data_IF_249687803728
#
_entry.id   IF_249687803728
#
_cell.length_a   1.000
_cell.length_b   1.000
_cell.length_c   1.000
_cell.angle_alpha   90.00
_cell.angle_beta   90.00
_cell.angle_gamma   90.00
#
_symmetry.space_group_name_H-M   'P 1'
#
loop_
_entity.id
_entity.type
_entity.pdbx_description
1 polymer ?
#
# COMPACT_ATOMS: atom_id res chain seq x y z
N UNK A 1 -44.32 10.17 -57.39
CA UNK A 1 -43.80 10.45 -56.73
C UNK A 1 -43.24 10.24 -55.31
N UNK A 2 -42.61 9.02 -55.02
CA UNK A 2 -41.94 8.61 -53.71
C UNK A 2 -41.33 9.56 -53.31
N UNK A 3 -41.23 9.83 -51.93
CA UNK A 3 -40.41 10.08 -50.96
C UNK A 3 -39.12 9.50 -50.92
N UNK A 4 -37.70 10.31 -50.95
CA UNK A 4 -36.61 9.54 -50.51
C UNK A 4 -36.16 8.69 -49.35
N UNK A 5 -34.95 8.24 -49.13
CA UNK A 5 -34.72 7.22 -47.91
C UNK A 5 -33.66 8.22 -47.03
N UNK A 6 -33.86 8.40 -46.43
CA UNK A 6 -32.51 9.46 -45.22
C UNK A 6 -31.68 7.89 -44.73
N UNK A 7 -30.68 8.40 -45.16
CA UNK A 7 -29.42 7.24 -44.55
C UNK A 7 -29.02 7.58 -43.00
N UNK A 8 -29.01 6.33 -42.09
CA UNK A 8 -27.90 5.91 -41.36
C UNK A 8 -26.72 6.41 -41.70
N UNK A 9 -26.20 7.16 -40.50
CA UNK A 9 -24.70 7.59 -40.48
C UNK A 9 -23.58 6.31 -40.14
N UNK A 10 -22.48 6.34 -40.60
CA UNK A 10 -21.46 5.52 -40.39
C UNK A 10 -21.29 5.38 -38.66
N UNK A 11 -21.24 4.12 -38.47
CA UNK A 11 -20.80 3.74 -37.03
C UNK A 11 -19.04 3.75 -37.52
N UNK A 12 -18.56 5.14 -36.99
CA UNK A 12 -16.77 5.03 -36.64
C UNK A 12 -16.49 3.78 -35.86
N UNK A 13 -15.45 3.16 -36.58
CA UNK A 13 -14.49 1.89 -35.05
C UNK A 13 -14.18 2.79 -34.62
N UNK A 14 -13.81 2.85 -33.28
CA UNK A 14 -12.50 3.35 -32.53
C UNK A 14 -11.38 2.20 -32.35
N UNK A 15 -10.39 3.11 -32.68
CA UNK A 15 -9.15 2.45 -32.97
C UNK A 15 -8.94 1.50 -31.14
N UNK A 16 -8.15 0.17 -31.57
CA UNK A 16 -7.51 -0.57 -30.57
C UNK A 16 -6.57 -0.47 -29.88
N UNK A 17 -6.96 0.21 -28.73
CA UNK A 17 -5.78 0.16 -27.76
C UNK A 17 -4.73 -0.95 -27.57
N UNK A 18 -3.79 -0.30 -28.42
CA UNK A 18 -2.55 -1.60 -28.09
C UNK A 18 -2.12 -1.98 -26.94
N UNK A 19 -2.72 -2.85 -26.07
CA UNK A 19 -1.55 -3.64 -25.36
C UNK A 19 -0.04 -3.45 -25.98
N UNK A 20 0.87 -3.21 -25.27
CA UNK A 20 2.25 -3.28 -25.12
C UNK A 20 2.69 -4.33 -24.48
N UNK A 21 3.02 -5.53 -25.27
CA UNK A 21 3.76 -6.60 -24.80
C UNK A 21 4.64 -6.42 -24.09
N UNK A 22 4.98 -6.32 -23.15
CA UNK A 22 6.02 -6.30 -22.30
C UNK A 22 6.47 -7.65 -22.60
N UNK A 23 7.75 -7.32 -23.02
CA UNK A 23 8.43 -8.83 -23.12
C UNK A 23 9.00 -9.18 -21.90
N UNK A 24 8.37 -10.64 -21.77
CA UNK A 24 8.99 -11.24 -20.21
C UNK A 24 10.93 -10.77 -20.48
N UNK A 25 11.27 -10.30 -19.01
CA UNK A 25 12.66 -10.20 -18.69
C UNK A 25 13.06 -11.91 -18.78
N UNK A 26 14.28 -12.23 -19.27
CA UNK A 26 15.41 -12.90 -19.70
C UNK A 26 15.93 -13.35 -17.92
N UNK A 27 16.14 -14.73 -17.99
CA UNK A 27 16.32 -15.41 -16.59
C UNK A 27 17.97 -14.34 -16.07
N UNK A 28 19.02 -13.73 -17.27
CA UNK A 28 20.09 -13.50 -17.29
C UNK A 28 19.64 -11.78 -16.49
N UNK A 29 18.48 -10.82 -16.76
CA UNK A 29 18.07 -9.85 -17.23
C UNK A 29 17.66 -9.97 -15.05
N UNK A 30 16.68 -10.92 -14.77
CA UNK A 30 16.40 -11.50 -13.43
C UNK A 30 17.83 -11.35 -12.23
N UNK A 31 18.19 -12.32 -12.71
CA UNK A 31 19.88 -12.24 -12.23
C UNK A 31 20.51 -11.30 -11.76
N UNK A 32 20.66 -10.26 -12.98
CA UNK A 32 21.26 -9.36 -13.06
C UNK A 32 20.92 -8.09 -12.15
N UNK A 33 19.63 -7.96 -12.01
CA UNK A 33 18.68 -7.12 -11.36
C UNK A 33 18.35 -7.87 -9.90
N UNK A 34 19.13 -9.02 -9.13
CA UNK A 34 19.35 -9.28 -8.09
C UNK A 34 20.75 -9.21 -8.11
N UNK A 35 21.53 -9.14 -8.69
CA UNK A 35 22.98 -8.33 -7.79
C UNK A 35 23.43 -7.28 -7.84
N UNK A 36 22.33 -6.51 -8.89
CA UNK A 36 22.49 -5.00 -8.59
C UNK A 36 21.71 -4.53 -6.88
N UNK A 37 20.86 -5.28 -6.30
CA UNK A 37 20.41 -5.14 -5.19
C UNK A 37 21.27 -6.19 -3.74
N UNK A 38 22.55 -6.10 -4.19
CA UNK A 38 23.23 -6.53 -2.84
C UNK A 38 24.31 -5.60 -2.65
N UNK A 39 24.80 -5.27 -1.20
CA UNK A 39 25.01 -4.38 -0.46
C UNK A 39 27.07 -4.94 -0.87
N UNK A 40 27.16 -6.12 -1.19
CA UNK A 40 28.03 -6.79 -1.26
C UNK A 40 28.63 -7.35 -2.78
N UNK A 41 30.03 -7.33 -3.25
CA UNK A 41 30.05 -8.38 -4.65
C UNK A 41 29.80 -9.34 -4.46
N UNK A 42 29.21 -9.93 -5.62
CA UNK A 42 28.98 -11.55 -6.16
C UNK A 42 30.28 -12.34 -5.91
N UNK A 43 30.88 -13.32 -4.91
CA UNK A 43 31.57 -14.38 -4.94
C UNK A 43 32.12 -14.36 -5.78
N UNK A 44 33.46 -13.99 -5.95
CA UNK A 44 34.50 -14.51 -7.39
C UNK A 44 33.96 -15.94 -8.31
N UNK A 45 33.80 -17.21 -7.30
CA UNK A 45 33.60 -18.14 -7.65
C UNK A 45 32.20 -18.17 -9.02
N UNK A 46 31.14 -17.14 -8.30
CA UNK A 46 30.23 -16.89 -8.97
C UNK A 46 29.78 -16.44 -10.33
N UNK A 47 31.02 -15.47 -10.21
CA UNK A 47 31.25 -14.43 -11.41
C UNK A 47 32.38 -15.15 -12.23
N UNK A 48 33.17 -16.25 -12.20
CA UNK A 48 33.99 -16.84 -12.80
C UNK A 48 32.81 -17.73 -13.29
N UNK A 49 31.92 -18.57 -13.34
CA UNK A 49 30.41 -19.06 -13.46
C UNK A 49 30.25 -18.69 -14.09
N UNK A 50 29.55 -17.09 -14.39
CA UNK A 50 28.86 -16.34 -15.32
C UNK A 50 29.70 -16.18 -16.50
N UNK A 51 30.93 -15.77 -16.16
CA UNK A 51 31.73 -15.48 -17.31
C UNK A 51 32.11 -16.82 -18.41
N UNK A 52 32.04 -17.96 -17.64
CA UNK A 52 32.51 -19.08 -18.34
C UNK A 52 31.59 -19.56 -19.29
N UNK A 53 30.15 -19.50 -18.46
CA UNK A 53 28.75 -19.49 -19.52
C UNK A 53 28.36 -18.72 -20.17
N UNK A 54 28.91 -17.34 -20.42
CA UNK A 54 29.08 -16.42 -21.49
C UNK A 54 30.19 -16.79 -22.15
N UNK A 55 31.47 -17.48 -21.97
CA UNK A 55 32.49 -17.53 -23.45
C UNK A 55 32.02 -18.82 -23.76
N UNK A 56 30.99 -19.33 -23.70
CA UNK A 56 30.10 -20.65 -24.35
C UNK A 56 29.06 -20.63 -24.85
N UNK A 57 28.80 -18.99 -25.13
CA UNK A 57 27.57 -18.59 -25.96
C UNK A 57 27.67 -18.23 -27.13
N UNK A 58 27.54 -18.93 -28.08
CA UNK A 58 27.99 -18.87 -29.74
C UNK A 58 27.13 -17.61 -30.25
N UNK A 59 27.84 -16.04 -30.10
CA UNK A 59 27.61 -15.56 -31.21
C UNK A 59 28.19 -14.08 -30.36
N UNK A 60 29.12 -13.57 -31.22
CA UNK A 60 29.74 -12.26 -30.73
C UNK A 60 29.14 -10.71 -31.06
N UNK A 61 29.58 -10.18 -29.86
CA UNK A 61 30.00 -8.42 -30.27
C UNK A 61 30.20 -8.49 -28.26
N UNK A 62 31.37 -8.00 -28.38
CA UNK A 62 31.91 -7.23 -27.40
C UNK A 62 31.80 -6.30 -27.41
N UNK A 63 31.46 -5.23 -26.83
CA UNK A 63 31.32 -3.66 -26.60
C UNK A 63 32.11 -3.42 -25.57
N UNK A 64 33.25 -2.34 -25.82
CA UNK A 64 34.70 -2.00 -24.85
C UNK A 64 34.22 -0.76 -23.93
N UNK A 65 33.16 -0.60 -24.06
CA UNK A 65 32.21 0.97 -23.01
C UNK A 65 32.37 0.34 -21.41
N UNK A 66 33.19 -1.05 -21.08
CA UNK A 66 33.25 -1.22 -19.81
C UNK A 66 34.59 -1.86 -19.15
N UNK A 67 35.57 -0.72 -19.48
CA UNK A 67 36.91 -0.71 -19.25
C UNK A 67 37.09 0.40 -17.89
N UNK A 68 36.46 1.23 -17.50
CA UNK A 68 36.65 2.73 -17.29
C UNK A 68 35.79 3.54 -15.80
N UNK A 69 35.65 2.29 -15.02
CA UNK A 69 35.04 2.77 -13.67
C UNK A 69 35.98 2.02 -12.68
N UNK A 70 36.92 2.18 -12.42
CA UNK A 70 38.04 1.63 -11.23
C UNK A 70 38.79 2.97 -10.94
N UNK A 71 39.23 3.90 -11.67
CA UNK A 71 39.62 4.49 -10.77
C UNK A 71 39.13 6.77 -10.47
N UNK A 72 38.35 6.42 -9.39
CA UNK A 72 38.13 7.77 -8.58
C UNK A 72 37.89 7.17 -7.39
N UNK A 73 38.77 6.66 -6.26
CA UNK A 73 38.80 7.02 -4.60
C UNK A 73 39.48 7.45 -4.13
N UNK A 74 40.16 8.12 -3.84
CA UNK A 74 41.71 8.69 -3.52
C UNK A 74 41.65 10.34 -3.06
N UNK A 75 41.55 11.32 -2.52
CA UNK A 75 41.72 10.81 -0.80
C UNK A 75 41.28 12.13 -0.23
N UNK A 76 41.50 12.65 1.15
CA UNK A 76 41.21 13.13 2.23
C UNK A 76 41.96 14.84 2.26
N UNK A 77 40.92 15.12 3.13
CA UNK A 77 41.84 16.40 3.86
C UNK A 77 42.42 17.74 4.26
N UNK A 78 41.61 18.52 4.85
CA UNK A 78 42.38 19.74 5.10
C UNK A 78 41.17 20.61 6.13
N UNK A 79 41.78 20.13 7.42
CA UNK A 79 41.20 21.12 8.89
C UNK A 79 41.59 22.72 8.47
N UNK A 80 41.11 23.74 9.06
CA UNK A 80 41.73 25.02 9.35
C UNK A 80 40.45 25.65 10.26
N UNK A 81 41.40 25.97 11.33
CA UNK A 81 40.89 26.72 12.86
C UNK A 81 41.79 28.33 12.59
N UNK A 82 40.74 28.98 13.15
CA UNK A 82 41.16 30.28 13.63
C UNK A 82 40.05 31.24 14.47
N UNK A 83 40.56 31.68 15.38
CA UNK A 83 39.65 32.52 16.46
C UNK A 83 39.24 33.86 15.64
N UNK A 84 38.34 34.80 16.62
CA UNK A 84 37.98 35.64 17.46
C UNK A 84 37.00 36.54 17.62
N UNK A 85 36.71 36.69 18.84
CA UNK A 85 36.46 38.69 18.68
C UNK A 85 34.25 38.45 19.08
N UNK A 86 34.28 38.90 20.24
CA UNK A 86 33.12 39.36 21.20
C UNK A 86 31.92 40.06 20.19
N UNK A 87 30.33 38.99 20.41
CA UNK A 87 29.56 39.75 19.99
C UNK A 87 28.06 39.32 20.56
N UNK A 88 27.11 40.35 20.49
CA UNK A 88 26.17 40.54 21.74
C UNK A 88 25.51 39.12 21.73
N UNK A 89 24.98 38.62 23.26
CA UNK A 89 24.35 37.18 23.61
C UNK A 89 23.50 37.21 22.12
N UNK A 90 24.12 36.01 21.21
CA UNK A 90 22.97 35.46 20.34
C UNK A 90 22.00 34.26 21.11
N UNK A 91 20.90 34.68 21.25
CA UNK A 91 19.76 34.16 21.81
C UNK A 91 20.37 32.59 21.13
N UNK A 92 20.41 31.57 22.13
CA UNK A 92 20.79 30.21 21.67
C UNK A 92 20.22 29.83 20.44
N UNK A 93 20.43 28.44 19.61
CA UNK A 93 19.88 28.06 18.99
C UNK A 93 18.60 27.42 19.43
N UNK A 94 19.10 27.24 21.00
CA UNK A 94 17.32 26.25 21.70
C UNK A 94 16.68 27.32 22.36
N UNK A 95 17.01 28.85 22.76
CA UNK A 95 16.18 29.34 22.73
C UNK A 95 15.12 29.78 21.53
N UNK A 96 16.07 30.37 20.48
CA UNK A 96 15.32 30.43 19.34
C UNK A 96 14.44 29.62 18.91
N UNK A 97 14.50 28.06 19.02
CA UNK A 97 13.53 27.41 19.45
C UNK A 97 12.28 27.08 20.23
N UNK A 98 12.86 27.26 20.99
CA UNK A 98 11.82 27.90 22.49
C UNK A 98 10.63 28.50 22.25
N UNK A 99 11.04 29.82 21.60
CA UNK A 99 10.27 30.88 21.49
C UNK A 99 9.74 30.74 20.30
N UNK A 100 10.23 30.07 19.33
CA UNK A 100 9.14 29.72 18.25
C UNK A 100 7.62 28.40 18.41
N UNK A 101 8.44 27.81 19.01
CA UNK A 101 8.02 26.49 19.69
C UNK A 101 6.64 27.73 20.66
N UNK A 102 6.78 28.50 21.19
CA UNK A 102 5.91 28.74 22.28
C UNK A 102 4.54 29.59 21.67
N UNK A 103 5.34 30.28 20.58
CA UNK A 103 4.76 31.46 19.35
C UNK A 103 3.47 30.42 18.62
N UNK A 104 3.93 29.40 18.10
CA UNK A 104 3.45 28.03 17.49
C UNK A 104 1.91 27.22 18.41
N UNK A 105 2.32 27.78 19.95
CA UNK A 105 0.81 27.24 20.95
C UNK A 105 0.23 28.33 20.98
N UNK A 106 0.64 29.16 20.87
CA UNK A 106 -0.55 30.41 21.42
C UNK A 106 -1.56 30.86 20.43
N UNK A 107 -1.64 30.03 18.88
CA UNK A 107 -2.27 30.88 17.67
C UNK A 107 -2.82 29.55 17.77
N UNK A 108 -3.07 27.90 17.72
CA UNK A 108 -3.66 27.02 17.11
C UNK A 108 -5.07 26.99 16.52
N UNK A 109 -5.12 27.27 15.20
CA UNK A 109 -6.44 27.29 14.64
C UNK A 109 -7.36 25.76 14.78
N UNK A 110 -6.88 25.18 15.34
CA UNK A 110 -7.26 23.59 15.41
C UNK A 110 -7.78 23.01 16.01
N UNK A 111 -7.92 23.80 17.35
CA UNK A 111 -9.05 23.22 18.49
C UNK A 111 -10.57 23.81 18.26
N UNK A 112 -10.60 24.68 17.36
CA UNK A 112 -11.46 25.13 16.94
C UNK A 112 -12.23 24.40 15.82
N UNK A 113 -11.44 24.13 14.61
CA UNK A 113 -11.19 23.47 14.04
C UNK A 113 -12.37 21.60 14.55
N UNK A 114 -11.52 21.19 15.75
CA UNK A 114 -11.02 19.94 16.29
C UNK A 114 -13.14 19.95 16.71
N UNK A 115 -13.30 21.34 17.66
CA UNK A 115 -14.45 21.47 17.91
C UNK A 115 -15.77 21.87 17.13
N UNK A 116 -15.94 22.38 16.03
CA UNK A 116 -16.37 22.96 15.08
C UNK A 116 -17.20 21.21 14.79
N UNK A 117 -15.86 20.25 13.85
CA UNK A 117 -16.53 19.05 13.82
C UNK A 117 -16.69 18.17 14.90
N UNK A 118 -17.15 18.31 15.88
CA UNK A 118 -17.90 17.35 17.08
C UNK A 118 -16.09 17.06 17.60
N UNK A 119 -14.98 16.69 17.38
CA UNK A 119 -14.39 15.70 17.51
C UNK A 119 -14.16 16.19 19.10
N UNK A 120 -14.32 15.41 20.15
CA UNK A 120 -13.78 15.53 21.67
C UNK A 120 -12.20 15.42 21.49
N UNK A 121 -11.04 16.50 21.25
CA UNK A 121 -9.51 16.57 21.51
C UNK A 121 -9.47 16.82 22.76
N UNK A 122 -8.52 15.78 23.13
CA UNK A 122 -7.55 15.92 24.52
C UNK A 122 -6.93 16.60 24.44
N UNK A 123 -7.36 18.43 24.42
CA UNK A 123 -6.62 19.91 24.37
C UNK A 123 -5.01 19.92 24.78
N UNK A 124 -5.60 19.19 26.33
CA UNK A 124 -4.17 19.17 26.98
C UNK A 124 -2.93 18.30 26.61
N UNK A 125 -3.06 17.43 25.52
CA UNK A 125 -1.99 16.44 25.15
C UNK A 125 -1.88 16.78 23.27
N UNK A 126 -1.39 18.00 23.00
CA UNK A 126 -1.10 18.67 22.02
C UNK A 126 0.71 18.00 22.29
N UNK A 127 0.83 17.02 21.88
CA UNK A 127 1.70 15.86 21.77
C UNK A 127 3.35 16.32 21.85
N UNK A 128 3.83 16.80 23.21
CA UNK A 128 5.15 17.05 23.12
C UNK A 128 6.17 16.30 21.93
N UNK A 129 5.75 15.33 21.59
CA UNK A 129 6.82 14.88 20.41
C UNK A 129 6.59 14.92 19.30
N UNK A 130 5.12 15.85 19.10
CA UNK A 130 4.60 15.99 17.51
C UNK A 130 5.54 17.27 17.70
N UNK A 131 5.58 18.57 18.64
CA UNK A 131 6.29 19.71 18.53
C UNK A 131 7.22 20.06 18.66
N UNK A 132 8.37 18.62 19.47
CA UNK A 132 9.63 18.54 19.49
C UNK A 132 10.38 18.22 17.99
N UNK A 133 9.41 17.27 17.52
CA UNK A 133 9.87 16.60 16.06
C UNK A 133 9.47 17.33 15.05
N UNK A 134 8.33 18.58 15.11
CA UNK A 134 8.40 19.83 14.06
C UNK A 134 9.87 20.49 14.13
N UNK A 135 10.01 20.84 15.81
CA UNK A 135 11.79 21.63 15.46
C UNK A 135 12.66 21.18 15.50
N UNK A 136 12.83 19.98 15.16
CA UNK A 136 14.06 18.65 14.79
C UNK A 136 14.07 18.43 13.13
N UNK A 137 13.02 19.21 12.41
CA UNK A 137 13.17 18.55 11.17
C UNK A 137 13.93 19.82 10.51
N UNK A 138 15.00 19.35 9.92
CA UNK A 138 16.13 20.80 9.97
C UNK A 138 15.59 21.54 8.84
N UNK A 139 14.75 22.44 8.77
CA UNK A 139 13.79 22.90 8.02
C UNK A 139 12.91 21.70 7.63
N UNK A 140 11.70 22.02 6.88
CA UNK A 140 11.09 21.31 6.11
C UNK A 140 11.49 21.57 4.37
N UNK A 141 12.10 20.61 3.53
CA UNK A 141 11.75 20.86 2.36
C UNK A 141 11.11 22.06 1.74
N UNK A 142 11.32 23.02 0.94
CA UNK A 142 10.94 24.62 0.80
C UNK A 142 9.65 23.55 0.19
N UNK A 143 9.76 22.57 -0.48
CA UNK A 143 8.38 21.77 -1.82
C UNK A 143 7.34 21.71 -0.53
N UNK A 144 7.47 21.47 0.94
CA UNK A 144 6.56 21.13 1.57
C UNK A 144 6.14 22.12 2.50
N UNK A 145 6.95 23.26 2.85
CA UNK A 145 5.77 24.12 3.34
C UNK A 145 5.36 25.29 1.76
N UNK A 146 5.83 24.94 0.23
CA UNK A 146 4.92 25.58 -0.45
C UNK A 146 3.99 24.63 -0.64
N UNK A 147 3.92 23.42 -0.35
CA UNK A 147 2.80 22.33 -0.32
C UNK A 147 1.57 22.72 0.60
N UNK A 148 2.08 22.68 1.57
CA UNK A 148 1.18 23.12 3.12
C UNK A 148 0.38 24.71 3.19
N UNK A 149 1.62 25.80 1.99
CA UNK A 149 1.03 26.99 2.20
C UNK A 149 -0.04 26.97 1.04
N UNK A 150 0.22 26.23 0.05
CA UNK A 150 -0.67 26.18 -1.32
C UNK A 150 -1.92 25.79 -0.65
N UNK A 151 -2.28 24.38 0.01
CA UNK A 151 -3.37 23.45 0.25
C UNK A 151 -3.88 24.45 1.87
N UNK A 152 -3.24 24.21 2.55
CA UNK A 152 -3.53 24.75 3.85
C UNK A 152 -3.57 26.48 4.93
N UNK A 153 -3.04 27.09 3.48
CA UNK A 153 -2.37 28.49 3.85
C UNK A 153 -2.02 28.84 5.13
N UNK A 154 -0.83 27.90 5.28
CA UNK A 154 0.23 27.84 6.69
C UNK A 154 1.47 27.06 6.15
N UNK A 155 2.94 27.10 6.67
CA UNK A 155 3.78 26.78 6.74
C UNK A 155 3.77 25.15 7.49
N UNK A 156 4.38 24.17 6.82
CA UNK A 156 4.42 23.13 7.46
C UNK A 156 4.59 23.12 8.84
N UNK A 157 5.64 23.43 9.55
CA UNK A 157 6.00 23.33 10.80
C UNK A 157 4.77 23.83 11.45
N UNK A 158 3.72 24.95 11.07
CA UNK A 158 2.17 25.18 11.72
C UNK A 158 1.31 24.59 11.42
N UNK A 159 1.38 24.11 10.22
CA UNK A 159 0.29 22.66 9.99
C UNK A 159 0.86 21.39 10.85
N UNK A 160 2.32 20.85 11.00
CA UNK A 160 2.45 19.89 12.22
C UNK A 160 1.85 20.15 13.38
N UNK A 161 1.78 21.52 13.79
CA UNK A 161 1.65 21.29 14.97
C UNK A 161 -0.03 21.17 15.15
N UNK A 162 -0.71 21.64 14.45
CA UNK A 162 -2.17 21.37 14.45
C UNK A 162 -2.75 20.16 13.99
N UNK A 163 -2.09 19.28 13.79
CA UNK A 163 -2.08 17.38 14.10
C UNK A 163 -2.85 17.56 15.59
N UNK A 164 -3.25 16.27 15.59
CA UNK A 164 -3.86 15.99 16.98
C UNK A 164 -3.87 14.02 17.22
N UNK A 165 -3.46 14.44 18.34
CA UNK A 165 -3.59 12.69 18.58
C UNK A 165 -4.46 11.99 19.37
N UNK A 166 -5.25 11.05 19.04
CA UNK A 166 -6.35 10.15 19.46
C UNK A 166 -6.12 8.80 19.12
N UNK A 167 -6.70 8.08 19.41
CA UNK A 167 -6.88 6.72 19.14
C UNK A 167 -7.60 5.85 17.80
N UNK A 168 -7.43 4.66 17.78
CA UNK A 168 -8.34 4.17 16.74
C UNK A 168 -8.28 2.75 17.38
N UNK A 169 -9.22 2.16 17.36
CA UNK A 169 -9.45 0.85 17.74
C UNK A 169 -8.53 0.55 19.60
N UNK A 170 -8.50 1.95 20.10
CA UNK A 170 -7.93 1.71 21.05
C UNK A 170 -6.16 1.90 20.76
N UNK A 171 -5.87 1.92 19.89
CA UNK A 171 -4.74 2.11 19.50
C UNK A 171 -4.03 3.83 19.19
N UNK A 172 -2.88 4.08 19.54
CA UNK A 172 -2.78 5.63 19.93
C UNK A 172 -2.32 6.08 18.19
N UNK A 173 -3.03 6.85 17.67
CA UNK A 173 -2.63 7.67 16.33
C UNK A 173 -2.35 9.34 16.47
N UNK A 174 -1.60 9.77 15.79
CA UNK A 174 -1.11 11.25 15.37
C UNK A 174 -1.65 11.04 13.84
N UNK A 175 -3.07 12.14 13.81
CA UNK A 175 -3.30 12.40 12.47
C UNK A 175 -3.95 13.76 12.39
N UNK A 176 -4.59 13.97 11.25
CA UNK A 176 -5.05 15.60 10.96
C UNK A 176 -6.30 15.28 11.40
N UNK A 177 -7.13 16.49 12.03
CA UNK A 177 -8.58 16.40 12.86
C UNK A 177 -9.43 15.51 11.59
N UNK A 178 -9.34 15.98 10.73
CA UNK A 178 -10.79 14.94 9.66
C UNK A 178 -10.03 13.73 9.43
N UNK A 179 -8.93 13.22 9.95
CA UNK A 179 -8.96 11.97 9.93
C UNK A 179 -8.94 11.22 11.06
N UNK A 180 -9.08 11.99 12.19
CA UNK A 180 -9.25 11.65 13.86
C UNK A 180 -10.85 11.16 12.94
N UNK A 181 -11.55 12.37 12.90
CA UNK A 181 -13.04 11.77 12.31
C UNK A 181 -13.35 10.45 11.70
N UNK A 182 -12.64 10.22 10.71
CA UNK A 182 -13.19 9.33 10.12
C UNK A 182 -13.03 7.77 10.50
N UNK A 183 -11.87 7.97 11.15
CA UNK A 183 -11.27 7.04 12.27
C UNK A 183 -11.85 6.39 13.02
N UNK A 184 -12.92 7.94 13.38
CA UNK A 184 -13.74 7.64 14.48
C UNK A 184 -14.99 7.07 13.72
N UNK A 185 -15.60 6.82 12.31
CA UNK A 185 -16.82 7.21 11.91
C UNK A 185 -16.23 5.10 11.81
N UNK A 186 -15.17 4.54 11.19
CA UNK A 186 -14.86 3.26 11.21
C UNK A 186 -15.15 2.74 12.54
N UNK A 187 -14.36 3.02 13.75
CA UNK A 187 -14.60 2.30 14.75
C UNK A 187 -15.84 2.36 15.18
N UNK A 188 -17.12 3.18 14.90
CA UNK A 188 -18.07 3.17 15.54
C UNK A 188 -18.84 2.48 14.26
N UNK A 189 -18.87 2.23 13.53
CA UNK A 189 -19.61 1.22 12.25
C UNK A 189 -19.13 -0.14 12.47
N UNK A 190 -17.91 -0.55 13.12
CA UNK A 190 -17.30 -1.83 13.22
C UNK A 190 -17.75 -2.48 15.07
N UNK A 191 -18.32 -1.20 16.14
CA UNK A 191 -18.61 -1.62 16.78
C UNK A 191 -20.29 -1.69 16.76
N UNK A 192 -20.77 -0.94 15.72
CA UNK A 192 -22.08 -1.93 15.29
C UNK A 192 -22.77 -2.98 14.70
N UNK A 193 -21.01 -3.90 14.18
CA UNK A 193 -20.99 -5.04 13.33
C UNK A 193 -20.67 -6.07 14.54
N UNK A 194 -20.52 -5.77 15.61
CA UNK A 194 -19.64 -6.49 16.59
C UNK A 194 -20.15 -6.23 18.26
N UNK A 195 -21.42 -6.10 18.26
CA UNK A 195 -22.24 -6.05 19.83
C UNK A 195 -21.46 -6.08 20.95
N UNK A 196 -20.89 -7.67 20.55
CA UNK A 196 -20.30 -8.21 21.82
C UNK A 196 -18.95 -7.97 22.64
N UNK A 197 -18.55 -6.61 21.68
CA UNK A 197 -17.36 -5.59 22.22
C UNK A 197 -17.59 -5.08 23.35
N UNK A 198 -18.89 -5.21 24.11
CA UNK A 198 -19.38 -4.32 25.44
C UNK A 198 -18.86 -2.71 24.55
N UNK A 199 -18.81 -2.41 23.58
CA UNK A 199 -18.17 -1.52 23.41
C UNK A 199 -17.07 -0.69 23.83
N UNK A 200 -15.78 -2.26 24.41
CA UNK A 200 -14.24 -2.16 24.52
C UNK A 200 -13.72 -1.81 23.01
N UNK A 201 -13.11 -0.98 22.72
CA UNK A 201 -12.39 -0.89 22.09
C UNK A 201 -10.81 -1.75 21.92
N UNK A 202 -10.55 -2.08 22.74
CA UNK A 202 -9.51 -3.25 22.90
C UNK A 202 -9.56 -4.82 22.71
N UNK A 203 -11.09 -4.91 23.31
CA UNK A 203 -11.39 -6.39 22.82
C UNK A 203 -12.22 -5.89 21.42
N UNK A 204 -12.56 -5.07 20.86
CA UNK A 204 -12.62 -5.69 19.58
C UNK A 204 -11.69 -5.22 18.88
N UNK A 205 -10.47 -4.64 18.96
CA UNK A 205 -9.00 -4.71 18.43
C UNK A 205 -8.53 -6.27 18.18
N UNK A 206 -8.62 -6.49 19.22
CA UNK A 206 -7.90 -8.07 19.65
C UNK A 206 -8.89 -9.02 18.91
N UNK A 207 -10.41 -9.02 18.83
CA UNK A 207 -10.88 -9.85 17.73
C UNK A 207 -11.05 -9.54 16.46
N UNK A 208 -10.94 -8.09 16.04
CA UNK A 208 -10.50 -7.80 14.61
C UNK A 208 -8.56 -8.10 14.12
N UNK A 209 -8.15 -8.64 15.25
CA UNK A 209 -6.60 -9.03 14.42
C UNK A 209 -5.81 -7.82 14.38
N UNK A 210 -6.29 -6.64 14.91
CA UNK A 210 -5.40 -5.68 14.43
C UNK A 210 -4.25 -5.00 15.78
N UNK A 211 -2.99 -5.23 15.56
CA UNK A 211 -2.21 -5.24 16.84
C UNK A 211 -1.48 -3.54 16.30
N UNK A 212 -1.64 -3.32 15.69
CA UNK A 212 -0.44 -2.08 15.07
C UNK A 212 -1.20 -1.43 14.01
N UNK A 213 -1.21 0.17 14.43
CA UNK A 213 -1.54 1.17 13.58
C UNK A 213 0.14 1.70 13.80
N UNK A 214 -0.02 2.16 12.18
CA UNK A 214 0.93 3.36 11.76
C UNK A 214 0.54 4.80 11.25
N UNK A 215 0.79 5.36 12.08
CA UNK A 215 0.45 6.98 11.56
C UNK A 215 1.22 7.90 11.07
N UNK A 216 1.75 9.17 11.74
CA UNK A 216 1.91 10.13 11.13
C UNK A 216 4.02 9.83 11.37
N UNK A 217 4.65 9.84 9.97
CA UNK A 217 6.04 9.74 9.78
C UNK A 217 6.13 11.09 9.45
N UNK A 218 7.18 11.83 10.19
CA UNK A 218 7.53 13.33 10.12
C UNK A 218 8.51 12.68 8.73
N UNK A 219 9.23 12.18 8.90
CA UNK A 219 10.20 11.77 8.05
C UNK A 219 9.55 11.32 6.44
N UNK A 220 8.48 11.03 6.39
CA UNK A 220 7.68 10.60 4.89
C UNK A 220 7.29 11.52 4.37
N UNK A 221 7.53 12.92 5.05
CA UNK A 221 7.04 13.81 4.45
C UNK A 221 7.55 14.20 2.86
N UNK A 222 8.63 13.95 2.34
CA UNK A 222 9.87 14.20 1.55
C UNK A 222 9.64 12.91 0.27
N UNK A 223 8.84 11.59 0.29
CA UNK A 223 8.85 10.43 -0.26
C UNK A 223 7.49 10.29 -0.58
N UNK A 224 7.38 9.35 -1.87
CA UNK A 224 5.86 8.73 -1.60
C UNK A 224 5.05 8.50 -0.82
N UNK A 225 5.43 8.80 0.37
CA UNK A 225 4.48 8.11 1.49
C UNK A 225 4.28 9.50 2.37
N UNK A 226 3.96 10.53 1.46
CA UNK A 226 4.12 12.12 2.00
C UNK A 226 2.76 12.07 2.80
N UNK A 227 1.25 11.65 2.56
CA UNK A 227 0.24 10.85 3.50
C UNK A 227 0.47 10.94 4.53
N UNK A 228 1.17 10.17 5.13
CA UNK A 228 1.73 9.46 6.18
C UNK A 228 2.84 10.83 7.18
N UNK A 229 3.62 12.04 5.95
CA UNK A 229 4.12 12.94 6.43
C UNK A 229 2.87 13.93 7.06
N UNK A 230 1.57 14.27 6.46
CA UNK A 230 0.63 14.82 6.89
C UNK A 230 -0.20 14.50 7.68
N UNK A 231 -0.63 13.40 8.04
CA UNK A 231 -1.27 12.67 9.06
C UNK A 231 -2.75 12.56 8.56
N UNK A 232 -3.08 12.14 6.97
CA UNK A 232 -3.61 11.82 6.38
C UNK A 232 -3.69 10.72 6.02
N UNK A 233 -2.88 9.78 6.25
CA UNK A 233 -2.49 8.25 5.84
C UNK A 233 -2.24 7.08 7.46
N UNK A 234 -2.95 6.01 7.29
CA UNK A 234 -2.56 5.13 8.42
C UNK A 234 -2.29 3.80 7.88
N UNK A 235 -0.90 2.98 8.07
CA UNK A 235 -1.24 1.54 8.09
C UNK A 235 -1.40 0.40 8.84
N UNK A 236 -2.29 -0.35 8.55
CA UNK A 236 -2.83 -1.21 9.74
C UNK A 236 -1.86 -2.45 9.69
N UNK A 237 -1.63 -2.92 10.54
CA UNK A 237 -0.54 -4.46 10.56
C UNK A 237 0.43 -4.30 9.65
N UNK A 238 1.21 -3.02 9.28
CA UNK A 238 2.03 -3.15 8.31
C UNK A 238 2.98 -4.38 8.23
N UNK A 239 3.14 -5.17 9.24
CA UNK A 239 3.84 -5.85 9.59
C UNK A 239 3.60 -7.51 9.62
N UNK A 240 2.22 -7.47 8.60
CA UNK A 240 1.45 -8.68 8.44
C UNK A 240 0.55 -8.53 6.94
N UNK A 241 0.61 -7.03 6.43
CA UNK A 241 0.15 -6.99 4.67
C UNK A 241 0.95 -6.26 4.35
N UNK A 242 1.53 -6.91 3.38
CA UNK A 242 2.85 -6.11 2.38
C UNK A 242 1.97 -5.32 1.51
N UNK A 243 3.13 -4.81 0.81
CA UNK A 243 2.87 -3.53 -0.34
C UNK A 243 3.10 -4.53 -1.58
N UNK A 244 2.05 -5.47 -2.08
CA UNK A 244 1.90 -6.49 -3.34
C UNK A 244 2.21 -6.23 -4.52
N UNK A 245 1.46 -5.22 -4.90
CA UNK A 245 1.04 -4.31 -6.51
C UNK A 245 1.85 -2.54 -6.33
N UNK A 246 2.49 -2.20 -7.54
CA UNK A 246 2.43 -0.97 -7.76
C UNK A 246 3.86 -0.58 -7.06
N UNK A 247 4.24 -0.91 -6.24
CA UNK A 247 5.24 -0.10 -5.61
C UNK A 247 6.39 0.36 -6.11
N UNK A 248 6.74 1.86 -6.45
CA UNK A 248 7.07 2.46 -7.39
C UNK A 248 9.02 2.17 -6.93
N UNK A 249 9.10 2.04 -5.74
CA UNK A 249 10.58 2.14 -5.35
C UNK A 249 11.08 0.32 -5.71
N UNK A 250 10.12 -0.52 -6.22
CA UNK A 250 10.32 -1.77 -6.35
C UNK A 250 9.99 -2.44 -7.74
N UNK A 251 10.33 -1.90 -9.10
CA UNK A 251 10.43 -2.32 -10.01
C UNK A 251 10.21 -3.98 -10.24
N UNK A 252 11.41 -4.80 -10.05
CA UNK A 252 11.69 -5.84 -10.31
C UNK A 252 10.52 -6.82 -9.75
N UNK A 253 9.89 -6.79 -8.62
CA UNK A 253 8.80 -7.10 -7.88
C UNK A 253 7.50 -7.09 -8.63
N UNK A 254 6.92 -5.54 -8.88
CA UNK A 254 6.17 -5.42 -9.48
C UNK A 254 6.00 -6.22 -11.26
N UNK A 255 7.22 -6.71 -11.66
CA UNK A 255 6.86 -7.70 -12.84
C UNK A 255 7.12 -8.70 -12.74
N UNK A 256 7.60 -9.53 -11.32
CA UNK A 256 7.80 -10.71 -11.06
C UNK A 256 6.32 -11.26 -10.57
N UNK A 257 5.43 -10.75 -9.30
CA UNK A 257 4.60 -11.27 -8.58
C UNK A 257 3.59 -11.34 -9.24
N UNK A 258 3.08 -10.65 -10.47
CA UNK A 258 1.50 -11.04 -11.39
C UNK A 258 2.24 -12.04 -12.17
N UNK A 259 3.14 -12.58 -12.68
CA UNK A 259 3.70 -13.92 -12.73
C UNK A 259 3.43 -15.17 -12.37
N UNK A 260 3.76 -14.62 -10.90
CA UNK A 260 3.74 -15.91 -9.80
C UNK A 260 1.90 -16.36 -9.17
N UNK A 261 1.36 -15.06 -9.57
CA UNK A 261 0.19 -14.88 -8.66
C UNK A 261 -0.50 -15.80 -10.14
N UNK A 262 -0.61 -15.53 -11.45
CA UNK A 262 -0.99 -15.97 -12.46
C UNK A 262 -0.50 -17.62 -12.54
N UNK A 263 0.21 -17.99 -12.08
CA UNK A 263 0.63 -19.51 -12.19
C UNK A 263 0.40 -19.97 -11.04
N UNK A 264 0.06 -19.84 -10.04
CA UNK A 264 -0.37 -19.90 -8.17
C UNK A 264 -1.78 -20.41 -8.64
N UNK A 265 -2.94 -19.24 -9.38
CA UNK A 265 -3.67 -19.46 -10.00
C UNK A 265 -4.03 -20.75 -10.53
N UNK A 266 -3.46 -20.64 -11.69
CA UNK A 266 -3.57 -21.67 -12.60
C UNK A 266 -3.19 -23.34 -12.39
N UNK A 267 -2.01 -23.15 -11.56
CA UNK A 267 -1.58 -24.19 -10.62
C UNK A 267 -2.74 -25.22 -9.55
N UNK A 268 -3.28 -23.83 -8.75
CA UNK A 268 -3.99 -24.40 -8.09
C UNK A 268 -5.60 -24.33 -8.56
N UNK A 269 -5.84 -23.53 -9.83
CA UNK A 269 -7.54 -23.99 -10.14
C UNK A 269 -8.46 -23.31 -9.80
N UNK A 270 -7.89 -22.26 -8.94
CA UNK A 270 -8.50 -20.80 -8.24
C UNK A 270 -9.50 -20.23 -9.28
N UNK A 271 -8.79 -19.80 -10.39
CA UNK A 271 -9.19 -19.08 -12.01
C UNK A 271 -8.98 -17.58 -11.17
N UNK A 272 -8.59 -17.30 -9.84
CA UNK A 272 -8.35 -15.91 -9.68
C UNK A 272 -7.44 -15.10 -10.69
N UNK A 273 -6.48 -15.82 -11.30
CA UNK A 273 -5.82 -14.87 -12.82
C UNK A 273 -4.67 -13.85 -12.49
N UNK A 274 -3.75 -13.05 -13.13
CA UNK A 274 -3.03 -12.18 -12.87
C UNK A 274 -3.90 -11.29 -12.45
N UNK A 275 -3.51 -10.74 -11.52
CA UNK A 275 -3.40 -9.62 -10.48
C UNK A 275 -2.15 -8.73 -10.54
N UNK A 276 -2.70 -7.05 -11.17
CA UNK A 276 -1.94 -5.93 -11.03
C UNK A 276 -2.31 -4.79 -10.89
N UNK A 277 -1.45 -3.46 -10.30
CA UNK A 277 -2.11 -2.26 -9.63
C UNK A 277 -2.82 -2.38 -10.69
N UNK A 278 -2.98 -1.97 -11.64
CA UNK A 278 -3.86 -1.28 -12.80
C UNK A 278 -5.08 -1.91 -12.85
N UNK A 279 -4.85 -3.48 -12.81
CA UNK A 279 -5.97 -4.22 -13.02
C UNK A 279 -7.12 -4.33 -11.73
N UNK A 280 -6.44 -4.67 -10.39
CA UNK A 280 -7.15 -4.18 -9.25
C UNK A 280 -7.87 -2.93 -8.91
N UNK A 281 -7.18 -1.67 -9.46
CA UNK A 281 -7.68 -0.47 -9.62
C UNK A 281 -9.01 -0.22 -10.50
N UNK A 282 -9.26 -0.93 -11.34
CA UNK A 282 -10.08 -0.68 -12.66
C UNK A 282 -11.00 -2.06 -11.97
N UNK A 283 -10.61 -3.34 -11.42
CA UNK A 283 -12.15 -3.68 -10.87
C UNK A 283 -12.66 -3.20 -9.53
N UNK A 284 -11.95 -2.22 -8.89
CA UNK A 284 -12.46 -1.02 -7.54
C UNK A 284 -13.23 -0.28 -8.09
N UNK A 285 -13.41 -0.18 -9.85
CA UNK A 285 -14.62 1.08 -10.11
C UNK A 285 -15.90 0.28 -10.57
N UNK A 286 -15.57 -0.91 -10.54
CA UNK A 286 -16.86 -1.77 -10.69
C UNK A 286 -17.39 -2.64 -9.84
N UNK A 287 -16.36 -2.51 -8.24
CA UNK A 287 -17.17 -4.08 -7.69
C UNK A 287 -17.22 -3.08 -6.42
N UNK A 288 -18.17 -4.00 -5.38
CA UNK A 288 -18.49 -3.39 -4.07
C UNK A 288 -16.46 -3.79 -3.25
N UNK A 289 -16.78 -2.94 -2.38
CA UNK A 289 -16.14 -3.27 -1.30
C UNK A 289 -15.74 -5.08 -0.66
N UNK A 290 -16.56 -5.69 -0.48
CA UNK A 290 -16.41 -7.08 -0.37
C UNK A 290 -16.16 -7.86 -1.48
N UNK A 291 -16.84 -7.60 -2.29
CA UNK A 291 -16.38 -7.97 -3.64
C UNK A 291 -15.04 -8.30 -4.54
N UNK A 292 -14.59 -6.75 -3.99
CA UNK A 292 -12.93 -6.78 -3.78
C UNK A 292 -12.34 -7.60 -2.88
N UNK A 293 -12.54 -7.44 -1.64
CA UNK A 293 -11.70 -8.47 -0.68
C UNK A 293 -12.14 -10.02 -0.97
N UNK A 294 -13.17 -10.35 -1.70
CA UNK A 294 -13.29 -11.52 -2.04
C UNK A 294 -12.39 -12.29 -2.90
N UNK A 295 -12.41 -11.09 -3.87
CA UNK A 295 -11.06 -11.41 -5.11
C UNK A 295 -9.57 -11.27 -4.59
N UNK A 296 -9.44 -10.59 -3.79
CA UNK A 296 -8.00 -10.82 -3.51
C UNK A 296 -7.50 -11.88 -1.76
N UNK A 297 -8.94 -11.91 -1.27
CA UNK A 297 -8.82 -13.51 -0.32
C UNK A 297 -8.12 -14.83 -1.21
N UNK A 298 -9.00 -14.86 -2.51
CA UNK A 298 -8.75 -16.03 -3.76
C UNK A 298 -7.84 -15.98 -4.06
N UNK A 299 -7.22 -14.59 -4.45
CA UNK A 299 -5.62 -14.62 -4.92
C UNK A 299 -4.58 -15.05 -3.94
N UNK A 300 -4.74 -14.58 -2.53
CA UNK A 300 -3.98 -15.23 -1.15
C UNK A 300 -4.11 -16.75 -1.03
N UNK A 301 -5.58 -16.73 -0.58
CA UNK A 301 -5.29 -18.56 -0.51
C UNK A 301 -4.78 -19.31 -1.69
N UNK A 302 -5.05 -18.34 -2.96
CA UNK A 302 -4.21 -19.27 -4.24
C UNK A 302 -3.00 -19.33 -4.09
N UNK A 303 -1.85 -18.43 -3.77
CA UNK A 303 -0.63 -17.93 -3.57
C UNK A 303 0.37 -18.84 -2.23
N UNK A 304 -0.87 -18.69 -1.11
CA UNK A 304 -0.94 -19.94 -0.09
C UNK A 304 -0.85 -21.56 -0.41
N UNK A 305 -1.34 -21.75 -0.88
CA UNK A 305 -1.65 -23.27 -1.83
C UNK A 305 -0.75 -23.28 -2.56
N UNK A 306 -0.16 -22.50 -3.58
CA UNK A 306 0.92 -22.50 -3.98
C UNK A 306 2.02 -22.84 -3.69
N UNK A 307 2.31 -21.90 -2.42
CA UNK A 307 3.80 -22.36 -2.13
C UNK A 307 3.90 -23.50 -0.76
N UNK A 308 2.86 -24.04 -0.42
CA UNK A 308 3.04 -25.00 -0.20
C UNK A 308 3.34 -26.22 -1.17
N UNK A 309 3.38 -26.77 -2.03
CA UNK A 309 3.98 -26.78 -3.49
C UNK A 309 5.29 -26.67 -3.23
N UNK A 310 5.60 -25.80 -3.18
CA UNK A 310 7.50 -25.20 -3.13
C UNK A 310 8.27 -25.75 -2.12
N UNK A 311 7.62 -26.49 -0.80
CA UNK A 311 7.74 -27.13 0.22
C UNK A 311 8.29 -28.06 -0.12
N UNK A 312 7.33 -28.90 -1.32
CA UNK A 312 7.47 -30.56 -1.04
C UNK A 312 8.36 -31.53 -1.67
N UNK A 313 9.37 -32.31 -1.46
CA UNK A 313 10.00 -33.23 -1.44
C UNK A 313 9.91 -33.29 -3.13
N UNK A 314 11.08 -33.85 -3.85
CA UNK A 314 11.24 -33.37 -5.49
C UNK A 314 10.11 -34.40 -5.80
N UNK A 315 10.29 -35.99 -5.59
CA UNK A 315 9.31 -37.05 -5.96
C UNK A 315 7.94 -36.51 -5.53
N UNK A 316 7.22 -36.05 -4.42
CA UNK A 316 5.84 -35.33 -3.82
C UNK A 316 5.80 -34.68 -4.95
N UNK A 317 6.70 -33.42 -5.19
CA UNK A 317 5.97 -32.23 -5.96
C UNK A 317 5.89 -33.06 -7.70
N UNK A 318 6.70 -34.10 -8.10
CA UNK A 318 6.56 -34.17 -9.21
C UNK A 318 5.31 -35.51 -9.54
N UNK A 319 4.84 -35.95 -8.86
CA UNK A 319 3.58 -36.38 -8.88
C UNK A 319 2.29 -35.38 -8.62
N UNK A 320 2.08 -34.29 -7.71
CA UNK A 320 1.44 -33.19 -7.82
C UNK A 320 1.57 -32.63 -9.42
N UNK A 321 3.02 -32.46 -9.53
CA UNK A 321 2.76 -31.64 -11.15
C UNK A 321 2.14 -32.56 -12.36
N UNK A 322 2.37 -33.91 -12.21
CA UNK A 322 2.02 -35.03 -13.18
C UNK A 322 0.25 -34.89 -12.78
N UNK A 323 -0.12 -34.61 -11.88
CA UNK A 323 -1.93 -35.00 -11.56
C UNK A 323 -2.32 -32.93 -12.35
N UNK A 324 -1.53 -31.98 -12.03
CA UNK A 324 -2.38 -30.36 -12.60
C UNK A 324 -1.91 -30.81 -13.82
N UNK A 325 -0.80 -31.40 -14.55
CA UNK A 325 -1.04 -31.31 -16.06
C UNK A 325 -1.92 -32.66 -16.61
N UNK A 326 -2.00 -33.09 -15.74
CA UNK A 326 -3.30 -34.20 -16.32
C UNK A 326 -5.00 -33.63 -16.50
N UNK A 327 -5.32 -32.65 -15.16
CA UNK A 327 -6.19 -32.16 -14.97
C UNK A 327 -6.27 -30.75 -15.27
N UNK A 328 -5.81 -30.05 -15.20
CA UNK A 328 -6.11 -28.56 -15.64
C UNK A 328 -5.25 -27.97 -17.01
N UNK A 329 -6.49 -27.77 -18.14
CA UNK A 329 -5.46 -27.26 -19.31
C UNK A 329 -4.48 -25.73 -19.38
N UNK A 330 -5.18 -25.01 -18.36
CA UNK A 330 -4.28 -23.99 -17.97
C UNK A 330 -2.99 -24.11 -17.69
N UNK A 331 -2.85 -24.69 -16.73
CA UNK A 331 -1.21 -25.83 -16.36
C UNK A 331 -0.74 -26.53 -17.95
N UNK A 332 -1.28 -26.77 -18.81
CA UNK A 332 -0.41 -27.38 -19.47
C UNK A 332 -0.34 -26.35 -20.47
N UNK A 333 -1.34 -25.20 -20.86
CA UNK A 333 -1.27 -23.71 -21.39
C UNK A 333 0.53 -23.08 -21.01
N UNK A 334 0.58 -23.10 -19.92
CA UNK A 334 1.54 -22.47 -18.95
C UNK A 334 2.74 -23.37 -19.06
N UNK A 335 2.96 -24.64 -19.11
CA UNK A 335 3.88 -24.94 -19.18
C UNK A 335 4.29 -26.75 -19.21
N UNK A 336 5.34 -27.39 -19.46
CA UNK A 336 5.31 -28.95 -19.49
C UNK A 336 5.72 -29.29 -17.85
N UNK A 337 5.93 -30.73 -17.65
CA UNK A 337 6.06 -30.60 -16.55
C UNK A 337 7.48 -30.46 -15.90
N UNK A 338 8.80 -30.27 -17.23
CA UNK A 338 9.97 -29.63 -16.84
C UNK A 338 9.73 -28.80 -16.44
N UNK A 339 8.86 -27.61 -16.79
CA UNK A 339 8.88 -25.74 -16.83
C UNK A 339 8.20 -26.29 -14.85
N UNK A 340 7.40 -26.87 -14.70
CA UNK A 340 6.66 -26.95 -13.35
C UNK A 340 7.51 -27.06 -12.42
N UNK A 341 8.52 -28.24 -12.13
CA UNK A 341 9.10 -28.97 -11.51
C UNK A 341 10.48 -27.65 -11.06
N UNK A 342 10.78 -26.80 -12.36
CA UNK A 342 11.72 -25.85 -11.99
C UNK A 342 10.81 -24.41 -11.66
N UNK A 343 9.75 -24.08 -11.86
CA UNK A 343 9.12 -22.86 -11.41
C UNK A 343 8.25 -22.90 -9.96
N UNK A 344 7.97 -23.94 -9.58
CA UNK A 344 6.79 -24.15 -8.07
C UNK A 344 7.88 -23.77 -7.21
N UNK A 345 9.23 -24.10 -7.40
CA UNK A 345 10.12 -24.38 -5.89
C UNK A 345 10.82 -22.85 -5.91
N UNK A 346 11.39 -22.64 -7.08
CA UNK A 346 11.58 -21.12 -7.84
C UNK A 346 11.31 -19.93 -7.32
N UNK A 347 9.86 -20.01 -7.45
CA UNK A 347 8.83 -19.08 -7.55
C UNK A 347 8.40 -19.11 -5.69
N UNK A 348 8.64 -20.22 -5.25
CA UNK A 348 8.04 -19.95 -3.67
C UNK A 348 9.40 -19.55 -2.70
N UNK A 349 11.18 -19.12 -3.32
CA UNK A 349 12.09 -18.70 -3.16
C UNK A 349 12.12 -17.27 -3.50
N UNK A 350 11.42 -16.73 -4.59
CA UNK A 350 11.30 -15.53 -4.73
C UNK A 350 10.32 -14.95 -3.85
N UNK A 351 9.31 -15.47 -3.70
CA UNK A 351 7.85 -15.05 -2.36
C UNK A 351 8.65 -15.33 -0.94
N UNK A 352 9.50 -16.12 -0.66
CA UNK A 352 9.88 -16.13 0.66
C UNK A 352 11.00 -14.78 1.07
N UNK A 353 11.83 -14.88 -0.13
CA UNK A 353 12.84 -13.41 -0.67
C UNK A 353 12.04 -12.14 0.00
N UNK A 354 10.40 -12.11 -0.97
CA UNK A 354 10.14 -11.16 -0.74
C UNK A 354 9.61 -10.58 0.11
N UNK A 355 8.80 -11.23 0.93
CA UNK A 355 8.31 -11.34 2.18
C UNK A 355 9.28 -10.84 3.26
N UNK A 356 10.62 -11.31 3.27
CA UNK A 356 11.80 -11.48 4.13
C UNK A 356 12.00 -9.84 3.73
N UNK A 357 12.79 -9.57 2.43
CA UNK A 357 13.12 -8.13 2.60
C UNK A 357 12.10 -7.24 2.51
N UNK A 358 10.45 -7.21 2.32
CA UNK A 358 9.68 -6.32 3.26
C UNK A 358 9.80 -6.47 5.10
N UNK A 359 9.69 -7.81 5.35
CA UNK A 359 10.09 -7.80 6.75
C UNK A 359 11.38 -6.77 7.68
N UNK A 360 12.62 -6.77 6.96
CA UNK A 360 13.53 -6.22 6.85
C UNK A 360 13.26 -4.63 6.98
N UNK A 361 12.62 -4.16 6.13
CA UNK A 361 12.74 -2.92 5.50
C UNK A 361 11.61 -2.11 6.54
N UNK A 362 10.63 -2.70 6.65
CA UNK A 362 9.33 -2.20 7.61
C UNK A 362 8.85 -3.19 8.59
N UNK A 363 10.00 -3.62 9.77
CA UNK A 363 9.60 -4.55 10.62
C UNK A 363 8.74 -5.65 10.87
N UNK A 364 8.28 -6.37 9.96
CA UNK A 364 7.17 -7.00 9.38
C UNK A 364 7.72 -8.68 9.98
N UNK A 365 6.85 -9.12 10.73
CA UNK A 365 6.44 -10.60 11.08
C UNK A 365 6.31 -11.43 9.88
N UNK A 366 7.26 -12.43 10.06
CA UNK A 366 6.87 -13.37 8.21
C UNK A 366 5.71 -13.74 8.35
N UNK A 367 5.01 -12.94 6.95
CA UNK A 367 3.69 -13.59 6.98
C UNK A 367 3.63 -15.00 5.89
N UNK A 368 4.35 -15.99 6.94
CA UNK A 368 4.51 -17.15 6.07
C UNK A 368 3.44 -18.37 4.68
N UNK A 369 1.83 -17.31 5.44
CA UNK A 369 0.83 -17.81 4.87
C UNK A 369 0.39 -16.65 4.00
N UNK A 370 0.93 -15.56 3.35
CA UNK A 370 -0.24 -14.77 2.45
C UNK A 370 0.02 -13.54 2.34
N UNK A 371 -0.53 -12.04 2.04
CA UNK A 371 -0.40 -11.04 1.77
C UNK A 371 -1.70 -10.29 2.67
N UNK A 372 -3.15 -11.53 2.93
CA UNK A 372 -3.85 -9.82 3.07
C UNK A 372 -4.18 -10.58 4.61
N UNK A 373 -4.07 -10.27 6.02
CA UNK A 373 -4.51 -10.64 7.46
C UNK A 373 -5.23 -9.59 7.72
N UNK A 374 -5.67 -7.92 6.93
CA UNK A 374 -7.08 -7.68 7.75
C UNK A 374 -7.88 -7.91 7.56
N UNK A 375 -8.90 -8.51 8.72
CA UNK A 375 -10.42 -8.89 8.10
C UNK A 375 -11.42 -8.19 7.25
N UNK A 376 -12.05 -9.06 6.56
CA UNK A 376 -12.73 -7.72 5.41
C UNK A 376 -13.66 -6.80 6.38
N UNK A 377 -14.85 -6.90 7.27
CA UNK A 377 -14.98 -6.04 7.95
C UNK A 377 -14.09 -4.92 8.31
N UNK A 378 -13.00 -4.80 8.68
CA UNK A 378 -11.83 -3.61 8.45
C UNK A 378 -11.73 -2.99 7.59
N UNK A 379 -11.64 -3.44 6.74
CA UNK A 379 -11.59 -3.30 5.20
C UNK A 379 -12.65 -1.64 5.19
N UNK A 380 -14.04 -2.74 4.56
CA UNK A 380 -14.95 -2.30 4.31
C UNK A 380 -15.38 -0.80 5.68
N UNK A 381 -15.19 -1.02 7.13
CA UNK A 381 -15.04 0.04 8.05
C UNK A 381 -14.57 1.76 7.67
N UNK A 382 -13.05 1.39 7.10
CA UNK A 382 -12.01 2.10 6.52
C UNK A 382 -12.64 2.57 5.20
N UNK A 383 -13.19 1.75 4.41
CA UNK A 383 -13.55 2.38 3.13
C UNK A 383 -14.80 2.96 3.03
N UNK A 384 -15.99 2.02 3.27
CA UNK A 384 -17.45 2.50 3.19
C UNK A 384 -17.90 3.08 3.62
N UNK A 385 -17.40 3.51 5.14
CA UNK A 385 -18.02 3.91 6.18
C UNK A 385 -17.22 5.16 6.77
N UNK A 386 -15.57 5.14 6.54
CA UNK A 386 -15.06 6.44 6.60
C UNK A 386 -14.58 7.19 5.30
N UNK A 387 -14.94 6.50 4.16
CA UNK A 387 -14.58 7.08 3.15
C UNK A 387 -13.46 7.05 2.73
N UNK A 388 -12.35 6.07 3.58
CA UNK A 388 -10.88 6.38 3.01
C UNK A 388 -10.61 5.70 1.59
N UNK A 389 -9.50 5.91 1.36
CA UNK A 389 -8.68 5.15 0.02
C UNK A 389 -8.29 4.23 0.80
N UNK A 390 -8.39 2.32 0.11
CA UNK A 390 -7.43 2.12 0.19
C UNK A 390 -6.19 1.50 -0.79
N UNK A 391 -4.98 1.36 -0.28
CA UNK A 391 -3.70 1.45 -0.78
C UNK A 391 -3.83 0.49 -1.80
N UNK A 392 -4.51 -0.74 -1.13
CA UNK A 392 -4.85 -2.10 -2.13
C UNK A 392 -5.43 -1.96 -3.71
N UNK A 393 -6.26 -1.12 -3.66
CA UNK A 393 -6.97 -0.96 -4.70
C UNK A 393 -7.04 0.58 -5.09
N UNK A 394 -7.35 1.69 -4.58
CA UNK A 394 -7.79 3.25 -4.48
C UNK A 394 -6.57 4.05 -5.43
N UNK A 395 -5.46 3.69 -5.64
CA UNK A 395 -4.56 4.31 -5.90
C UNK A 395 -3.99 4.09 -7.42
N UNK A 396 -4.57 3.76 -8.22
CA UNK A 396 -3.91 3.49 -9.75
C UNK A 396 -3.36 2.17 -9.83
N UNK A 397 -1.93 3.16 -10.56
CA UNK A 397 -0.62 2.74 -11.12
C UNK A 397 -0.46 2.07 -9.83
N UNK A 398 -0.47 2.57 -8.49
CA UNK A 398 0.31 2.56 -7.38
C UNK A 398 -0.28 1.53 -5.99
N UNK A 399 -1.43 0.97 -6.72
CA UNK A 399 -2.72 -0.11 -6.14
C UNK A 399 -1.54 -1.29 -5.76
N UNK A 400 -1.82 -1.93 -4.49
CA UNK A 400 -1.51 -2.56 -4.50
C UNK A 400 -0.75 -3.02 -2.59
N UNK A 401 -0.68 -1.65 -1.76
CA UNK A 401 -0.80 -1.46 -0.66
C UNK A 401 -2.02 -2.25 0.18
N UNK A 402 -1.11 -3.03 0.97
CA UNK A 402 -2.81 -3.96 1.63
C UNK A 402 -2.79 -2.92 2.86
N UNK A 403 -1.54 -3.07 3.91
CA UNK A 403 -1.98 -2.25 4.95
C UNK A 403 -2.41 -0.31 5.41
N UNK A 404 -2.43 -0.05 3.73
CA UNK A 404 -2.64 1.53 3.87
C UNK A 404 -3.81 1.96 3.70
N UNK A 405 -4.01 3.09 4.26
CA UNK A 405 -5.43 3.88 4.26
C UNK A 405 -4.99 5.38 4.42
N UNK A 406 -5.73 6.10 3.67
CA UNK A 406 -5.58 7.51 3.12
C UNK A 406 -6.55 7.94 2.94
N UNK A 407 -7.10 9.66 3.87
CA UNK A 407 -8.03 10.20 3.31
C UNK A 407 -7.69 11.30 1.91
N UNK A 408 -6.72 11.33 0.52
CA UNK A 408 -6.85 11.96 -0.54
C UNK A 408 -8.30 12.67 -1.52
N UNK A 409 -9.01 11.60 -1.26
CA UNK A 409 -10.36 11.95 -1.88
C UNK A 409 -11.19 13.11 -1.22
N UNK A 410 -10.63 13.67 0.12
CA UNK A 410 -10.95 14.36 0.72
C UNK A 410 -10.48 16.05 0.80
N UNK A 411 -9.33 15.77 0.13
CA UNK A 411 -8.33 17.15 -0.33
C UNK A 411 -9.16 17.90 -1.49
N UNK A 412 -9.16 16.37 -2.70
CA UNK A 412 -8.80 16.55 -3.73
C UNK A 412 -10.37 17.66 -4.38
N UNK A 413 -11.38 16.83 -3.36
CA UNK A 413 -12.64 17.52 -4.17
C UNK A 413 -13.34 18.62 -3.83
N UNK A 414 -12.76 19.40 -2.59
CA UNK A 414 -13.32 20.32 -1.77
C UNK A 414 -14.48 20.11 -1.35
N UNK A 415 -15.67 19.12 -1.27
CA UNK A 415 -16.61 18.57 -1.18
C UNK A 415 -16.87 18.45 0.43
N UNK A 416 -17.62 19.59 1.12
CA UNK A 416 -17.73 19.66 2.27
C UNK A 416 -17.84 18.17 2.84
N UNK A 417 -17.84 18.13 3.74
CA UNK A 417 -17.54 16.84 4.38
C UNK A 417 -18.67 16.53 4.77
N UNK A 418 -19.80 16.98 4.71
CA UNK A 418 -21.08 17.17 4.79
C UNK A 418 -21.58 16.14 4.33
N UNK A 419 -21.52 16.79 3.27
CA UNK A 419 -21.85 16.10 1.57
C UNK A 419 -21.56 14.22 1.65
N UNK A 420 -20.24 14.29 1.87
CA UNK A 420 -19.98 12.52 2.39
C UNK A 420 -20.50 11.83 3.06
N UNK A 421 -20.80 12.60 4.34
CA UNK A 421 -21.34 11.84 5.66
C UNK A 421 -22.86 11.26 4.51
N UNK A 422 -23.63 12.71 4.45
CA UNK A 422 -24.94 12.45 3.54
C UNK A 422 -24.86 11.09 2.90
N UNK A 423 -24.12 11.05 2.22
CA UNK A 423 -24.02 9.61 1.08
C UNK A 423 -23.67 8.77 1.38
N UNK A 424 -22.82 8.37 2.48
CA UNK A 424 -22.76 7.14 3.29
C UNK A 424 -23.61 7.43 4.44
N UNK A 425 -24.57 7.60 4.91
CA UNK A 425 -25.61 7.38 5.92
C UNK A 425 -26.93 7.11 4.47
N UNK A 426 -26.87 7.61 3.64
CA UNK A 426 -28.05 7.26 2.71
C UNK A 426 -27.64 5.95 2.46
N UNK A 427 -26.20 5.46 1.89
CA UNK A 427 -26.11 4.28 1.38
C UNK A 427 -26.14 3.21 2.75
N UNK A 428 -25.79 3.23 3.83
CA UNK A 428 -26.31 2.56 5.09
C UNK A 428 -27.49 2.10 4.98
N UNK A 429 -28.69 3.12 5.32
CA UNK A 429 -29.58 3.54 5.09
C UNK A 429 -30.46 2.48 4.19
N UNK A 430 -29.55 2.45 2.88
CA UNK A 430 -30.69 1.91 1.74
C UNK A 430 -30.21 0.45 1.90
N UNK A 431 -29.53 -0.17 1.86
CA UNK A 431 -28.68 -1.72 2.40
C UNK A 431 -29.52 -1.85 3.73
N UNK A 432 -29.55 -1.12 4.63
CA UNK A 432 -30.68 -2.05 5.77
C UNK A 432 -31.91 -1.97 5.22
N UNK A 433 -32.82 -1.43 4.37
CA UNK A 433 -33.96 -1.70 4.01
C UNK A 433 -34.69 -3.07 3.19
N UNK A 434 -33.26 -3.21 2.05
CA UNK A 434 -33.13 -4.30 1.61
C UNK A 434 -32.97 -5.68 1.92
N UNK A 435 -32.44 -5.91 3.55
CA UNK A 435 -32.87 -6.50 4.14
C UNK A 435 -34.13 -6.64 5.28
N UNK A 436 -34.40 -5.53 5.16
CA UNK A 436 -36.50 -5.69 5.60
C UNK A 436 -37.37 -6.20 5.10
N UNK A 437 -37.52 -5.86 3.90
CA UNK A 437 -37.76 -6.71 2.45
C UNK A 437 -37.73 -8.07 2.90
N UNK A 438 -36.31 -8.60 2.69
CA UNK A 438 -36.85 -10.13 2.96
C UNK A 438 -37.47 -10.41 4.05
N UNK A 439 -37.19 -10.35 4.94
CA UNK A 439 -37.28 -10.83 6.11
C UNK A 439 -39.24 -10.47 6.60
N UNK A 440 -40.23 -9.65 5.85
CA UNK A 440 -41.13 -9.88 5.36
C UNK A 440 -42.36 -10.85 5.01
N UNK A 441 -41.09 -11.38 3.92
CA UNK A 441 -42.10 -12.25 3.07
C UNK A 441 -41.95 -13.76 3.38
N UNK A 442 -41.01 -13.98 4.93
CA UNK A 442 -40.56 -15.61 5.36
C UNK A 442 -42.04 -15.42 6.35
N UNK A 443 -43.37 -14.88 6.56
CA UNK A 443 -44.10 -15.12 7.84
C UNK A 443 -45.57 -15.05 7.06
N UNK A 444 -45.96 -15.37 5.39
CA UNK A 444 -47.14 -15.69 4.61
C UNK A 444 -47.21 -17.32 5.69
N UNK A 445 -48.52 -17.24 6.06
CA UNK A 445 -48.55 -18.24 6.97
C UNK A 445 -49.40 -19.71 5.46
N UNK A 446 -49.11 -20.47 5.49
CA UNK A 446 -49.45 -21.94 4.85
C UNK A 446 -50.93 -21.96 4.85
N UNK A 447 -51.78 -21.50 3.60
CA UNK A 447 -52.71 -22.11 3.10
C UNK A 447 -53.15 -23.51 3.04
N UNK A 448 -53.71 -23.97 4.21
CA UNK A 448 -54.11 -25.50 4.50
C UNK A 448 -55.90 -25.28 3.60
#
# INVERSE_FOLDING_TARGET
PTPKDAGAPDAQEAPAEGAGATTPLSEQQVVQAMAMYRKEPLPSEVISAIQEKLRLAPTGVIDPVLVQAVAASRGAGGDGDQAQAGKPKRRTKKQIAADEAKKARSGVPNAALAQSLGIAVDAKKVDLKVAKGAAKLKGPAPAQDAGCQKVYGVPYAQYVASLVSGTFLGLPVTVHPQMLQRLQMAEAFLHGKTPDANGNATELRKRLGVTNVSSLRLSSAKSDQMYHGIGFAIDLNPGTNPWVFGNTGRSTQNKALPVVLERASAFTGSGAGSLTASKISALAQKMSTMELIAKLESVDASLEAYRKFGKLPKEELEKVVDEKLAANPKVKALGNKAFWMKKVPFDDLIMGKYIEDQAKNDGVENTTGGFMDLKPVVIQAMRDAAGLRWGATDMGAESGDMMHFDGHNTLAKGTTLRAQISAAAARLAAGAEEKAGDAKDADAPAKG
#
